data_IF_705722026697
#
_entry.id   IF_705722026697
#
_cell.length_a   1.000
_cell.length_b   1.000
_cell.length_c   1.000
_cell.angle_alpha   90.00
_cell.angle_beta   90.00
_cell.angle_gamma   90.00
#
_symmetry.space_group_name_H-M   'P 1'
#
loop_
_entity.id
_entity.type
_entity.pdbx_description
1 polymer ?
#
# COMPACT_ATOMS: atom_id res chain seq x y z
N UNK A 1 35.46 3.41 17.90
CA UNK A 1 34.56 3.98 17.59
C UNK A 1 33.18 3.14 17.76
N UNK A 2 31.99 3.79 19.12
CA UNK A 2 31.20 3.07 19.31
C UNK A 2 29.97 3.54 18.31
N UNK A 3 29.78 2.16 17.62
CA UNK A 3 28.70 2.38 16.36
C UNK A 3 27.09 3.24 17.30
N UNK A 4 26.73 4.06 16.64
CA UNK A 4 25.67 4.28 16.92
C UNK A 4 24.59 3.34 16.75
N UNK A 5 23.97 2.47 17.48
CA UNK A 5 22.97 1.92 17.60
C UNK A 5 21.93 2.68 16.80
N UNK A 6 21.81 2.59 15.39
CA UNK A 6 20.51 2.92 14.28
C UNK A 6 19.61 2.45 14.64
N UNK A 7 18.44 3.28 15.65
CA UNK A 7 16.95 2.66 15.96
C UNK A 7 16.33 2.72 14.48
N UNK A 8 15.40 1.35 14.51
CA UNK A 8 15.19 1.28 12.80
C UNK A 8 13.50 1.64 13.66
N UNK A 9 13.36 2.49 11.94
CA UNK A 9 12.09 3.07 11.78
C UNK A 9 11.51 2.75 10.76
N UNK A 10 10.58 1.90 10.62
CA UNK A 10 10.40 1.56 9.52
C UNK A 10 8.48 1.99 8.41
N UNK A 11 9.15 2.06 7.54
CA UNK A 11 7.51 2.83 6.70
C UNK A 11 7.06 2.07 6.12
N UNK A 12 5.88 1.61 5.70
CA UNK A 12 4.94 0.47 4.76
C UNK A 12 3.78 2.22 3.73
N UNK A 13 3.63 1.03 2.68
CA UNK A 13 2.91 1.34 1.92
C UNK A 13 1.68 0.85 2.62
N UNK A 14 0.52 0.76 1.88
CA UNK A 14 -0.92 0.30 2.31
C UNK A 14 -1.73 -0.45 1.60
N UNK A 15 -1.72 -0.31 0.18
CA UNK A 15 -2.69 -0.60 -0.88
C UNK A 15 -1.57 -1.83 -1.71
N UNK A 16 -2.19 -2.97 -1.78
CA UNK A 16 -1.42 -3.99 -2.97
C UNK A 16 0.21 -4.28 -1.71
N UNK A 17 0.29 -3.69 -0.60
CA UNK A 17 1.45 -3.68 -0.21
C UNK A 17 1.45 -4.38 1.87
N UNK A 18 -0.27 -3.77 2.26
CA UNK A 18 -0.72 -4.71 3.54
C UNK A 18 -1.86 -5.08 2.98
N UNK A 19 -2.40 -4.25 1.99
CA UNK A 19 -3.84 -4.91 1.57
C UNK A 19 -3.78 -5.92 0.28
N UNK A 20 -4.39 -6.68 0.76
CA UNK A 20 -4.40 -7.58 -0.57
C UNK A 20 -5.86 -7.65 -1.42
N UNK A 21 -5.82 -7.05 -2.12
CA UNK A 21 -7.38 -6.58 -3.11
C UNK A 21 -7.86 -7.85 -3.54
N UNK A 22 -7.18 -8.95 -3.88
CA UNK A 22 -7.08 -10.36 -4.70
C UNK A 22 -7.67 -10.23 -5.86
N UNK A 23 -8.89 -10.45 -6.42
CA UNK A 23 -9.75 -10.55 -7.11
C UNK A 23 -10.82 -9.75 -7.10
N UNK A 24 -10.64 -8.55 -6.28
CA UNK A 24 -11.60 -7.84 -6.06
C UNK A 24 -12.20 -6.89 -6.88
N UNK A 25 -11.16 -6.31 -7.72
CA UNK A 25 -11.33 -5.13 -8.82
C UNK A 25 -11.61 -5.86 -10.12
N UNK A 26 -11.37 -7.34 -10.60
CA UNK A 26 -12.17 -8.40 -11.01
C UNK A 26 -13.89 -8.35 -11.05
N UNK A 27 -14.23 -8.95 -9.50
CA UNK A 27 -15.63 -8.84 -9.37
C UNK A 27 -16.30 -7.75 -9.31
N UNK A 28 -16.13 -6.89 -8.56
CA UNK A 28 -16.69 -5.50 -8.70
C UNK A 28 -17.10 -5.52 -10.25
N UNK A 29 -15.85 -5.37 -11.13
CA UNK A 29 -16.06 -4.56 -12.63
C UNK A 29 -17.03 -5.64 -13.16
N UNK A 30 -16.99 -6.97 -12.69
CA UNK A 30 -17.72 -7.64 -13.98
C UNK A 30 -19.21 -7.66 -13.47
N UNK A 31 -19.41 -7.94 -11.81
CA UNK A 31 -20.55 -7.41 -11.35
C UNK A 31 -21.32 -6.19 -12.44
N UNK A 32 -20.85 -4.87 -12.46
CA UNK A 32 -21.11 -4.02 -12.75
C UNK A 32 -21.03 -4.12 -14.56
N UNK A 33 -20.52 -5.24 -15.09
CA UNK A 33 -20.84 -5.28 -16.51
C UNK A 33 -19.88 -4.18 -17.35
N UNK A 34 -18.64 -3.67 -16.32
CA UNK A 34 -17.96 -2.95 -17.20
C UNK A 34 -16.89 -3.78 -18.32
N UNK A 35 -16.82 -5.55 -17.11
CA UNK A 35 -16.19 -5.96 -18.33
C UNK A 35 -16.43 -7.82 -18.28
N UNK A 36 -16.10 -8.26 -19.44
CA UNK A 36 -16.17 -9.48 -19.87
C UNK A 36 -15.52 -10.79 -18.54
N UNK A 37 -16.05 -11.95 -18.68
CA UNK A 37 -15.31 -12.96 -17.96
C UNK A 37 -14.51 -13.36 -18.57
N UNK A 38 -14.06 -12.92 -19.67
CA UNK A 38 -12.54 -13.73 -20.34
C UNK A 38 -11.27 -12.45 -19.69
N UNK A 39 -11.62 -11.52 -18.95
CA UNK A 39 -11.10 -11.01 -18.72
C UNK A 39 -9.76 -10.83 -17.94
N UNK A 40 -8.32 -10.55 -17.32
CA UNK A 40 -7.26 -11.27 -16.86
C UNK A 40 -7.96 -10.73 -15.47
N UNK A 41 -8.09 -12.13 -14.49
CA UNK A 41 -8.81 -12.00 -12.80
C UNK A 41 -7.87 -11.12 -11.68
N UNK A 42 -7.49 -9.89 -12.01
CA UNK A 42 -6.84 -9.36 -11.07
C UNK A 42 -6.46 -7.65 -11.69
N UNK A 43 -5.99 -7.10 -10.76
CA UNK A 43 -6.49 -5.49 -10.72
C UNK A 43 -5.87 -4.58 -12.27
N UNK A 44 -4.37 -5.25 -12.65
CA UNK A 44 -3.85 -4.91 -13.99
C UNK A 44 -4.44 -5.31 -15.06
N UNK A 45 -4.92 -6.47 -15.37
CA UNK A 45 -5.98 -6.90 -16.32
C UNK A 45 -7.34 -5.96 -16.65
N UNK A 46 -7.81 -6.28 -15.32
CA UNK A 46 -8.52 -4.58 -15.64
C UNK A 46 -9.00 -3.79 -15.70
N UNK A 47 -8.06 -2.68 -15.34
CA UNK A 47 -7.28 -2.09 -15.89
C UNK A 47 -6.81 -1.73 -17.18
N UNK A 48 -6.03 -2.54 -17.37
CA UNK A 48 -5.72 -2.71 -19.47
C UNK A 48 -7.01 -3.12 -20.24
N UNK A 49 -7.64 -3.40 -19.73
CA UNK A 49 -8.60 -3.97 -20.60
C UNK A 49 -9.67 -2.40 -20.44
N UNK A 50 -10.16 -2.05 -19.69
CA UNK A 50 -10.80 -0.58 -19.61
C UNK A 50 -10.32 0.68 -20.36
N UNK A 51 -8.63 0.55 -20.31
CA UNK A 51 -8.00 1.49 -21.47
C UNK A 51 -7.84 1.21 -22.34
N UNK A 52 -7.76 0.03 -22.77
CA UNK A 52 -7.85 -0.20 -23.96
C UNK A 52 -9.34 0.11 -24.93
N UNK A 53 -10.20 -0.08 -23.95
CA UNK A 53 -11.64 0.65 -24.62
C UNK A 53 -12.01 1.68 -24.22
N UNK A 54 -10.83 2.75 -24.11
CA UNK A 54 -11.30 3.78 -24.10
C UNK A 54 -12.22 4.44 -22.27
N UNK A 55 -12.45 3.91 -21.44
CA UNK A 55 -13.08 3.92 -20.24
C UNK A 55 -12.38 3.93 -18.98
N UNK A 56 -11.56 5.08 -19.17
CA UNK A 56 -10.93 5.33 -18.37
C UNK A 56 -11.86 5.78 -16.83
N UNK A 57 -12.56 6.52 -17.44
CA UNK A 57 -13.22 6.91 -15.98
C UNK A 57 -13.74 5.52 -15.54
N UNK A 58 -14.67 5.03 -15.92
CA UNK A 58 -14.81 3.25 -15.09
C UNK A 58 -13.98 3.07 -14.47
N UNK A 59 -12.47 3.29 -14.86
CA UNK A 59 -11.45 2.44 -14.22
C UNK A 59 -10.97 3.32 -12.87
N UNK A 60 -11.45 4.76 -12.79
CA UNK A 60 -11.46 5.20 -12.22
C UNK A 60 -12.49 5.28 -10.93
N UNK A 61 -13.63 5.17 -11.56
CA UNK A 61 -15.03 4.91 -10.31
C UNK A 61 -14.85 3.39 -9.79
N UNK A 62 -14.32 2.69 -10.61
CA UNK A 62 -14.08 0.99 -9.97
C UNK A 62 -13.03 1.42 -8.76
N UNK A 63 -12.24 2.35 -8.81
CA UNK A 63 -10.79 2.24 -7.80
C UNK A 63 -12.01 3.42 -6.60
N UNK A 64 -12.49 4.07 -6.87
CA UNK A 64 -13.49 4.62 -5.87
C UNK A 64 -14.33 3.60 -5.08
N UNK A 65 -15.57 2.95 -5.96
CA UNK A 65 -15.87 1.74 -5.29
C UNK A 65 -14.91 0.83 -4.36
N UNK A 66 -13.36 0.56 -5.18
CA UNK A 66 -12.85 -0.75 -4.07
C UNK A 66 -12.11 0.06 -3.00
N UNK A 67 -11.38 1.37 -3.04
CA UNK A 67 -10.84 1.98 -2.08
C UNK A 67 -12.03 2.57 -1.25
N UNK A 68 -12.83 2.52 -1.31
CA UNK A 68 -14.35 3.57 -0.42
C UNK A 68 -15.24 1.86 0.31
N UNK A 69 -16.59 1.55 -0.29
CA UNK A 69 -17.51 0.91 0.29
C UNK A 69 -17.17 -0.38 0.30
N UNK A 70 -16.02 -1.34 -0.77
CA UNK A 70 -15.71 -2.58 -0.80
C UNK A 70 -14.52 -2.32 -0.37
N UNK A 71 -13.79 -1.85 0.47
CA UNK A 71 -12.77 -1.91 1.68
C UNK A 71 -12.53 -3.48 2.54
N UNK A 72 -14.08 -2.76 2.72
CA UNK A 72 -14.63 -4.38 4.02
C UNK A 72 -14.22 -5.40 3.53
N UNK A 73 -14.61 -5.87 2.35
CA UNK A 73 -14.28 -6.96 1.74
C UNK A 73 -12.72 -7.70 1.40
N UNK A 74 -11.71 -6.93 2.23
CA UNK A 74 -10.22 -7.19 1.53
C UNK A 74 -9.81 -7.66 2.98
N UNK A 75 -8.31 -8.44 2.99
CA UNK A 75 -8.25 -8.69 4.11
C UNK A 75 -6.58 -8.33 4.37
N UNK A 76 -5.51 -8.27 5.17
CA UNK A 76 -4.19 -8.08 4.68
C UNK A 76 -3.54 -9.00 4.24
N UNK A 77 -2.53 -8.91 3.69
CA UNK A 77 -1.39 -9.93 2.97
C UNK A 77 -1.33 -10.86 4.58
N UNK A 78 -1.32 -12.40 4.00
CA UNK A 78 -0.59 -13.01 5.17
C UNK A 78 1.21 -12.87 5.55
N UNK A 79 0.97 -12.43 6.72
CA UNK A 79 1.96 -12.26 7.41
C UNK A 79 2.09 -11.30 8.41
N UNK A 80 1.96 -10.01 7.43
CA UNK A 80 1.68 -8.69 7.65
C UNK A 80 1.26 -8.74 9.34
N UNK A 81 0.02 -9.48 9.91
CA UNK A 81 0.02 -9.01 11.12
C UNK A 81 1.37 -9.82 11.85
N UNK A 82 1.97 -10.90 12.12
CA UNK A 82 2.76 -11.16 12.59
C UNK A 82 4.06 -10.54 12.70
N UNK A 83 4.48 -9.56 11.30
CA UNK A 83 5.64 -8.64 11.48
C UNK A 83 5.39 -7.63 12.10
N UNK A 84 4.48 -7.45 11.98
CA UNK A 84 3.58 -5.64 12.94
C UNK A 84 3.96 -6.42 14.33
N UNK A 85 3.40 -7.76 14.74
CA UNK A 85 3.37 -8.48 16.31
C UNK A 85 5.24 -8.14 16.56
N UNK A 86 5.90 -8.67 15.58
CA UNK A 86 7.42 -8.59 15.93
C UNK A 86 7.69 -7.13 16.39
N UNK A 87 7.55 -6.95 15.39
CA UNK A 87 8.03 -4.93 15.43
C UNK A 87 7.65 -4.35 16.79
N UNK A 88 6.18 -4.30 17.45
CA UNK A 88 5.54 -4.00 18.60
C UNK A 88 6.17 -4.82 19.38
N UNK A 89 6.61 -6.15 19.66
CA UNK A 89 7.56 -6.63 21.27
C UNK A 89 9.13 -6.44 20.75
N UNK A 90 9.94 -5.58 19.68
CA UNK A 90 10.97 -5.42 19.76
C UNK A 90 10.99 -3.51 19.73
N UNK A 91 9.77 -3.29 20.32
CA UNK A 91 9.54 -1.72 20.26
C UNK A 91 10.32 -0.97 18.51
N UNK A 92 9.61 -1.46 17.64
CA UNK A 92 10.51 -0.54 16.41
C UNK A 92 9.33 -0.02 16.17
N UNK A 93 9.44 1.56 15.73
CA UNK A 93 8.03 2.21 15.34
C UNK A 93 7.79 2.07 13.84
N UNK A 94 6.77 1.34 13.38
CA UNK A 94 5.99 1.48 12.07
C UNK A 94 4.91 2.54 11.12
N UNK A 95 5.41 3.45 10.40
CA UNK A 95 4.50 4.15 9.75
C UNK A 95 3.47 3.52 8.53
N UNK A 96 2.44 3.76 8.70
CA UNK A 96 1.75 3.48 7.16
C UNK A 96 2.26 5.06 6.61
N UNK A 97 1.98 5.00 5.44
CA UNK A 97 2.60 6.21 4.31
C UNK A 97 2.16 5.46 2.82
N UNK A 98 0.83 6.31 3.08
CA UNK A 98 0.26 5.60 1.69
C UNK A 98 -0.14 6.59 0.65
N UNK A 99 -0.18 7.09 -0.77
CA UNK A 99 -0.09 7.93 -1.56
C UNK A 99 -1.91 7.32 -2.01
N UNK A 100 -2.84 7.97 -1.25
CA UNK A 100 -3.87 7.68 -1.65
C UNK A 100 -4.70 9.61 -1.20
N UNK A 101 -5.52 9.52 -2.37
CA UNK A 101 -6.49 10.83 -2.53
C UNK A 101 -7.63 10.83 -1.52
N UNK A 102 -7.83 11.83 -0.96
CA UNK A 102 -9.15 11.96 -0.16
C UNK A 102 -10.03 11.31 -0.61
N UNK A 103 -11.09 12.02 -2.13
CA UNK A 103 -12.31 11.32 -2.71
C UNK A 103 -11.76 11.22 -4.04
N UNK A 104 -12.55 10.33 -4.86
CA UNK A 104 -11.93 10.04 -5.77
C UNK A 104 -12.03 10.77 -7.21
N UNK A 105 -11.38 10.99 -7.86
CA UNK A 105 -11.77 11.71 -9.27
C UNK A 105 -12.75 12.15 -9.79
N UNK A 106 -13.69 10.39 -9.51
CA UNK A 106 -14.56 10.44 -10.59
C UNK A 106 -15.88 9.96 -9.77
N UNK A 107 -16.96 9.91 -9.82
CA UNK A 107 -18.26 9.08 -8.97
C UNK A 107 -18.33 9.44 -7.32
N UNK A 108 -19.04 8.63 -7.25
CA UNK A 108 -19.18 9.21 -5.64
C UNK A 108 -18.55 9.68 -4.59
N UNK A 109 -18.34 10.43 -4.05
CA UNK A 109 -17.40 10.96 -3.00
C UNK A 109 -17.12 10.17 -1.73
N UNK A 110 -16.89 8.85 -1.70
CA UNK A 110 -16.55 8.24 -0.29
C UNK A 110 -14.94 8.84 -0.23
N UNK A 111 -14.82 9.30 1.62
CA UNK A 111 -13.93 9.48 2.27
C UNK A 111 -12.58 8.53 2.12
N UNK A 112 -12.14 8.28 1.04
CA UNK A 112 -11.14 7.11 1.07
C UNK A 112 -10.16 6.68 2.24
N UNK A 113 -9.71 7.83 2.62
CA UNK A 113 -8.95 8.19 4.16
C UNK A 113 -9.80 7.56 5.16
N UNK A 114 -11.29 8.10 5.54
CA UNK A 114 -12.10 7.46 6.74
C UNK A 114 -11.80 5.97 6.46
N UNK A 115 -11.97 4.99 5.29
CA UNK A 115 -11.98 3.98 4.74
C UNK A 115 -11.07 3.34 5.03
N UNK A 116 -10.00 4.00 4.42
CA UNK A 116 -8.52 3.24 4.69
C UNK A 116 -8.54 3.17 6.39
N UNK A 117 -8.82 4.51 7.12
CA UNK A 117 -8.41 4.39 8.57
C UNK A 117 -8.87 3.25 9.31
N UNK A 118 -10.56 3.02 9.05
CA UNK A 118 -11.90 1.81 9.37
C UNK A 118 -11.23 0.57 9.44
N UNK A 119 -10.44 0.52 8.23
CA UNK A 119 -9.78 -1.05 7.43
C UNK A 119 -8.97 -1.31 8.25
N UNK A 120 -7.74 -0.61 8.81
CA UNK A 120 -6.66 -0.75 9.63
C UNK A 120 -7.32 -1.08 10.86
N UNK A 121 -8.08 -0.13 11.60
CA UNK A 121 -8.71 -0.58 13.01
C UNK A 121 -9.36 -1.71 13.15
N UNK A 122 -10.43 -2.26 11.85
CA UNK A 122 -11.15 -3.20 11.98
C UNK A 122 -10.26 -4.56 11.89
N UNK A 123 -9.31 -4.23 11.47
CA UNK A 123 -8.35 -5.71 10.87
C UNK A 123 -7.17 -5.73 11.93
N UNK A 124 -7.32 -4.95 13.19
CA UNK A 124 -6.73 -5.41 14.39
C UNK A 124 -4.97 -4.84 14.21
N UNK A 125 -4.56 -4.43 13.00
CA UNK A 125 -3.40 -3.80 12.49
C UNK A 125 -2.52 -2.57 13.93
N UNK A 126 -3.52 -1.45 13.96
CA UNK A 126 -3.58 -0.88 14.64
C UNK A 126 -3.55 -0.98 16.49
N UNK A 127 -2.57 -0.22 17.11
CA UNK A 127 -1.97 -0.85 18.50
C UNK A 127 -2.02 0.40 19.22
N UNK A 128 -2.48 1.16 20.49
CA UNK A 128 -1.95 2.12 20.97
C UNK A 128 -0.71 2.14 21.57
N UNK A 129 0.00 0.99 21.99
CA UNK A 129 1.51 0.87 22.24
C UNK A 129 2.29 1.26 21.46
N UNK A 130 3.67 1.54 22.33
CA UNK A 130 4.82 1.40 21.88
C UNK A 130 5.74 0.42 21.09
N UNK A 131 5.99 0.80 19.71
CA UNK A 131 6.00 0.19 19.01
C UNK A 131 5.26 -0.81 18.18
N UNK A 132 5.02 -0.83 16.69
CA UNK A 132 3.73 -1.38 16.03
C UNK A 132 3.68 0.00 15.29
N UNK A 133 2.55 -0.21 14.32
CA UNK A 133 1.14 0.85 13.89
C UNK A 133 0.93 1.98 15.49
N UNK A 134 0.21 2.89 15.65
CA UNK A 134 -0.61 3.62 16.05
C UNK A 134 -1.35 4.58 14.90
N UNK A 135 -2.30 5.12 15.72
CA UNK A 135 -3.34 6.09 14.82
C UNK A 135 -2.37 7.20 14.45
N UNK A 136 -1.39 7.61 15.47
CA UNK A 136 -1.00 8.78 15.01
C UNK A 136 0.24 9.02 13.64
N UNK A 137 0.43 7.28 13.60
CA UNK A 137 1.39 6.58 12.48
C UNK A 137 1.03 6.28 11.26
N UNK A 138 -0.35 6.82 11.06
CA UNK A 138 -0.64 6.77 9.76
C UNK A 138 -0.65 8.04 8.50
N UNK A 139 -0.20 8.28 7.56
CA UNK A 139 -0.25 9.57 6.78
C UNK A 139 -0.66 9.24 5.30
N UNK A 140 -1.81 9.86 4.91
CA UNK A 140 -1.89 9.75 3.97
C UNK A 140 -1.41 11.18 2.91
N UNK A 141 -0.95 11.11 1.76
CA UNK A 141 -0.49 12.06 0.25
C UNK A 141 -1.05 11.99 -0.53
N UNK A 142 -1.52 12.82 -1.10
CA UNK A 142 -2.45 13.50 -2.28
C UNK A 142 -1.61 13.16 -3.66
N UNK A 143 0.15 12.95 -3.20
CA UNK A 143 1.32 13.09 -4.45
C UNK A 143 2.20 11.54 -3.63
N UNK A 144 3.00 11.51 -4.94
CA UNK A 144 3.91 11.05 -4.70
C UNK A 144 5.07 11.62 -4.12
N UNK A 145 4.87 13.10 -4.17
CA UNK A 145 6.06 13.52 -4.10
C UNK A 145 5.93 14.10 -2.64
N UNK A 146 4.65 14.37 -1.80
CA UNK A 146 4.16 14.01 -0.58
C UNK A 146 4.83 12.77 0.10
N UNK A 147 4.71 11.98 -0.75
CA UNK A 147 4.51 10.43 0.12
C UNK A 147 6.57 10.56 0.46
N UNK A 148 7.46 10.64 -0.67
CA UNK A 148 8.65 10.68 -0.60
C UNK A 148 9.31 11.81 0.42
N UNK A 149 8.40 13.20 0.81
CA UNK A 149 9.24 13.74 1.23
C UNK A 149 8.72 13.45 3.01
N UNK A 150 7.75 12.58 3.25
CA UNK A 150 6.93 12.19 4.47
C UNK A 150 8.15 10.68 5.06
N UNK A 151 8.45 10.31 3.76
CA UNK A 151 9.52 9.29 4.20
C UNK A 151 11.06 9.76 4.75
N UNK A 152 11.00 10.64 3.82
CA UNK A 152 12.38 11.54 4.54
C UNK A 152 12.41 12.48 5.47
N UNK A 153 11.19 13.11 5.79
CA UNK A 153 11.22 13.86 7.19
C UNK A 153 11.35 12.66 8.22
N UNK A 154 10.46 11.86 8.40
CA UNK A 154 10.67 10.74 9.06
C UNK A 154 11.40 9.84 9.56
N UNK A 155 13.03 10.27 8.86
CA UNK A 155 13.85 9.33 8.94
C UNK A 155 13.78 8.37 8.58
N UNK A 156 13.24 7.32 7.90
CA UNK A 156 12.59 6.30 8.07
C UNK A 156 14.41 5.20 7.47
N UNK A 157 14.60 4.14 8.13
CA UNK A 157 15.31 3.67 8.08
C UNK A 157 15.34 2.49 7.14
N UNK A 158 13.32 1.84 7.09
CA UNK A 158 13.29 0.67 5.81
C UNK A 158 12.13 1.03 5.20
N UNK A 159 12.07 1.08 4.20
CA UNK A 159 10.55 0.91 3.37
C UNK A 159 10.22 0.39 2.53
N UNK A 160 9.11 -0.06 3.07
CA UNK A 160 8.20 -0.97 1.83
C UNK A 160 6.73 -0.84 0.87
N UNK A 161 7.42 -1.23 -0.42
CA UNK A 161 6.04 -0.70 -0.96
C UNK A 161 5.64 -1.30 -2.57
N UNK A 162 4.72 -1.72 -2.85
CA UNK A 162 4.39 -2.39 -4.26
C UNK A 162 4.78 -1.62 -5.76
N UNK A 163 5.51 -0.35 -5.72
CA UNK A 163 5.57 0.13 -6.63
C UNK A 163 6.90 0.67 -6.96
N UNK A 164 7.61 -0.27 -7.96
CA UNK A 164 8.85 0.48 -7.96
C UNK A 164 9.43 2.04 -8.57
N UNK A 165 8.57 2.72 -9.03
CA UNK A 165 8.23 3.78 -9.49
C UNK A 165 8.85 5.01 -8.41
N UNK A 166 8.32 4.32 -6.93
CA UNK A 166 8.56 4.84 -5.74
C UNK A 166 10.10 5.06 -5.33
N UNK A 167 10.97 4.22 -5.77
CA UNK A 167 12.09 3.63 -5.15
C UNK A 167 13.29 4.43 -6.62
N UNK A 168 12.64 4.56 -7.61
CA UNK A 168 13.39 5.12 -8.57
C UNK A 168 13.12 6.63 -8.77
N UNK A 169 12.21 7.72 -7.96
CA UNK A 169 12.25 8.72 -7.63
C UNK A 169 13.34 9.24 -7.39
N UNK A 170 14.35 10.47 -7.95
CA UNK A 170 15.30 10.98 -7.41
C UNK A 170 15.33 11.80 -6.15
N UNK A 171 14.18 11.93 -5.75
CA UNK A 171 14.13 12.51 -4.47
C UNK A 171 13.95 11.22 -3.44
N UNK A 172 14.03 10.26 -3.80
CA UNK A 172 13.74 9.08 -2.27
C UNK A 172 14.88 9.17 -1.84
N UNK A 173 14.56 9.08 -0.09
CA UNK A 173 16.25 9.43 0.75
C UNK A 173 17.14 7.55 0.43
N UNK A 174 18.15 8.57 0.25
CA UNK A 174 19.44 7.18 -0.27
C UNK A 174 19.26 6.40 0.96
N UNK A 175 19.47 6.87 2.28
CA UNK A 175 20.15 6.40 3.55
C UNK A 175 18.76 5.46 3.55
N UNK A 176 17.70 5.30 3.28
CA UNK A 176 16.76 4.43 3.47
C UNK A 176 16.82 2.76 2.71
N UNK A 177 16.65 1.72 3.32
CA UNK A 177 16.86 0.66 2.89
C UNK A 177 15.12 0.66 2.69
N UNK A 178 15.15 -0.22 1.08
CA UNK A 178 14.18 -0.16 -0.12
C UNK A 178 13.35 -1.82 -0.22
N UNK A 179 12.68 -2.21 -0.01
CA UNK A 179 12.35 -3.72 -0.45
C UNK A 179 10.57 -2.80 -1.27
N UNK A 180 10.94 -3.81 -2.38
CA UNK A 180 9.62 -4.00 -3.46
C UNK A 180 9.00 -5.08 -2.92
N UNK A 181 7.78 -4.83 -2.50
CA UNK A 181 6.70 -6.11 -2.20
C UNK A 181 6.45 -6.70 -3.59
N UNK A 182 6.57 -7.95 -3.82
CA UNK A 182 5.94 -8.53 -5.29
C UNK A 182 5.56 -10.25 -5.16
N UNK A 183 4.45 -10.01 -4.63
CA UNK A 183 3.83 -11.57 -3.71
C UNK A 183 3.53 -12.06 -5.05
N UNK A 184 3.02 -11.72 -6.44
CA UNK A 184 3.30 -12.63 -7.40
C UNK A 184 4.71 -13.28 -8.00
N UNK A 185 5.60 -13.04 -6.93
CA UNK A 185 7.00 -13.88 -7.62
C UNK A 185 7.43 -12.91 -8.78
N UNK A 186 7.13 -11.57 -9.41
CA UNK A 186 7.76 -11.09 -10.15
C UNK A 186 8.85 -10.48 -9.50
N UNK A 187 10.36 -11.04 -9.81
CA UNK A 187 11.57 -10.61 -8.89
C UNK A 187 12.28 -9.76 -9.99
N UNK A 188 12.00 -8.48 -9.39
CA UNK A 188 12.44 -7.12 -10.65
C UNK A 188 13.90 -6.99 -9.87
N UNK A 189 14.87 -7.10 -10.48
CA UNK A 189 16.35 -7.61 -10.17
C UNK A 189 17.18 -5.89 -10.71
N UNK A 190 17.01 -4.80 -9.62
CA UNK A 190 17.59 -3.99 -9.52
C UNK A 190 18.13 -3.40 -8.02
N UNK A 191 19.46 -2.63 -8.81
CA UNK A 191 20.33 -2.31 -8.02
C UNK A 191 19.71 -1.48 -6.61
N UNK A 192 18.75 -0.76 -6.52
CA UNK A 192 18.15 0.19 -6.15
C UNK A 192 17.53 0.07 -4.54
N UNK A 193 16.64 -1.34 -5.01
CA UNK A 193 16.23 -2.22 -3.90
C UNK A 193 16.16 -4.06 -4.14
N UNK A 194 16.07 -4.40 -2.90
CA UNK A 194 15.50 -5.58 -2.65
C UNK A 194 14.02 -6.00 -2.99
N UNK A 195 14.00 -7.25 -3.71
CA UNK A 195 11.99 -7.71 -4.52
C UNK A 195 12.24 -8.07 -3.15
N UNK A 196 11.00 -8.44 -2.13
CA UNK A 196 10.70 -9.34 -1.10
C UNK A 196 9.02 -10.02 -2.05
N UNK A 197 9.08 -11.59 -2.03
CA UNK A 197 7.99 -11.96 -2.34
C UNK A 197 6.47 -12.49 -1.08
N UNK A 198 6.97 -12.15 0.11
CA UNK A 198 6.29 -13.04 1.44
C UNK A 198 6.75 -11.63 2.47
N UNK A 199 5.80 -11.85 3.38
CA UNK A 199 6.15 -10.66 4.61
C UNK A 199 7.25 -11.82 5.79
N UNK A 200 7.06 -12.80 5.45
CA UNK A 200 8.50 -13.46 5.67
C UNK A 200 10.01 -13.59 5.45
N UNK A 201 10.01 -13.35 4.35
CA UNK A 201 11.46 -12.60 4.04
C UNK A 201 11.54 -11.70 4.79
#
# INVERSE_FOLDING_TARGET
MIGQNRTFVIGLDLDNTIINYGSLFYDVALENKWIPTECQKDKIGVREYLQAKGRNDLWTELQGLIYGPYLTEVVPYSGVDDFLLECRKLKIPVWIISHKTRFPAVGFQYDLHASASAWLFASGLIHDETGGVNKDRIIFCETRSEKIAAISRLQLTHFVDDLPEVFLDAGFPKETTRYLYAPEGIQFQHTYFESITSWKD
#
